data_IF_644152980997
#
_entry.id   IF_644152980997
#
_cell.length_a   1.000
_cell.length_b   1.000
_cell.length_c   1.000
_cell.angle_alpha   90.00
_cell.angle_beta   90.00
_cell.angle_gamma   90.00
#
_symmetry.space_group_name_H-M   'P 1'
#
loop_
_entity.id
_entity.type
_entity.pdbx_description
1 polymer ?
#
# COMPACT_ATOMS: atom_id res chain seq x y z
N UNK A 1 56.38 -4.59 28.39
CA UNK A 1 55.58 -3.92 28.95
C UNK A 1 55.17 -2.11 27.82
N UNK A 2 56.26 -2.35 27.47
CA UNK A 2 55.71 -0.40 26.40
C UNK A 2 54.65 -1.17 25.50
N UNK A 3 55.43 -2.30 25.08
CA UNK A 3 54.15 -2.56 23.53
C UNK A 3 52.89 -3.28 24.29
N UNK A 4 53.01 -3.65 25.18
CA UNK A 4 51.54 -4.23 25.53
C UNK A 4 50.90 -2.92 25.98
N UNK A 5 51.26 -1.99 26.59
CA UNK A 5 50.02 -0.72 26.82
C UNK A 5 49.93 0.13 25.57
N UNK A 6 50.46 -0.01 24.22
CA UNK A 6 50.38 0.67 23.49
C UNK A 6 49.04 -0.22 22.54
N UNK A 7 49.21 -1.57 22.68
CA UNK A 7 47.80 -2.52 21.76
C UNK A 7 46.70 -2.15 22.38
N UNK A 8 46.70 -2.27 24.19
CA UNK A 8 45.72 -1.65 24.42
C UNK A 8 44.49 0.00 24.00
N UNK A 9 45.95 0.69 24.26
CA UNK A 9 45.62 1.78 23.54
C UNK A 9 45.06 2.13 22.26
N UNK A 10 45.43 1.23 21.32
CA UNK A 10 44.95 0.87 20.16
C UNK A 10 43.48 0.18 19.93
N UNK A 11 42.99 -0.34 20.89
CA UNK A 11 41.65 -1.07 21.37
C UNK A 11 40.55 -0.11 20.85
N UNK A 12 40.82 1.19 21.78
CA UNK A 12 39.54 2.12 22.31
C UNK A 12 39.41 3.23 21.39
N UNK A 13 39.85 3.17 20.00
CA UNK A 13 39.93 4.44 19.02
C UNK A 13 38.82 3.76 17.81
N UNK A 14 38.15 2.53 18.55
CA UNK A 14 37.29 2.50 16.93
C UNK A 14 35.79 1.78 17.61
N UNK A 15 35.41 2.31 18.51
CA UNK A 15 34.02 2.14 18.82
C UNK A 15 32.99 3.53 18.51
N UNK A 16 33.27 4.49 18.03
CA UNK A 16 32.61 6.03 17.51
C UNK A 16 31.87 5.37 16.36
N UNK A 17 30.75 4.94 15.92
CA UNK A 17 29.94 5.55 14.53
C UNK A 17 29.39 4.22 13.85
N UNK A 18 28.13 3.56 13.67
CA UNK A 18 27.30 4.08 13.53
C UNK A 18 26.25 3.54 14.17
N UNK A 19 25.73 3.90 15.34
CA UNK A 19 24.06 3.19 15.69
C UNK A 19 22.99 4.13 15.39
N UNK A 20 22.86 4.93 14.39
CA UNK A 20 21.37 6.06 14.12
C UNK A 20 20.60 5.48 14.62
N UNK A 21 19.94 6.23 15.04
CA UNK A 21 18.48 5.85 15.90
C UNK A 21 17.56 5.68 14.51
N UNK A 22 16.74 4.66 14.41
CA UNK A 22 15.72 4.59 13.31
C UNK A 22 15.08 5.10 12.93
N UNK A 23 14.43 5.72 13.85
CA UNK A 23 13.03 7.01 14.07
C UNK A 23 13.87 8.32 12.94
N UNK A 24 15.45 8.48 13.42
CA UNK A 24 15.36 9.84 13.12
C UNK A 24 16.43 9.16 11.17
N UNK A 25 16.71 7.93 11.24
CA UNK A 25 16.55 7.76 9.37
C UNK A 25 15.65 7.76 8.89
N UNK A 26 14.76 7.48 9.55
CA UNK A 26 13.05 7.08 8.64
C UNK A 26 12.85 8.80 8.79
N UNK A 27 12.75 9.71 9.61
CA UNK A 27 12.56 10.85 9.53
C UNK A 27 13.10 11.55 8.11
N UNK A 28 15.04 11.17 8.14
CA UNK A 28 15.93 12.24 7.16
C UNK A 28 15.43 11.20 5.99
N UNK A 29 14.97 10.24 5.78
CA UNK A 29 14.34 9.74 4.86
C UNK A 29 13.34 10.38 3.89
N UNK A 30 11.95 10.68 4.75
CA UNK A 30 10.82 10.74 4.00
C UNK A 30 11.02 12.69 4.41
N UNK A 31 11.77 13.26 5.22
CA UNK A 31 12.05 14.98 5.01
C UNK A 31 12.42 15.36 3.86
N UNK A 32 13.37 14.16 3.47
CA UNK A 32 14.05 14.83 1.94
C UNK A 32 13.78 14.12 1.16
N UNK A 33 12.52 13.42 1.06
CA UNK A 33 11.82 12.62 0.05
C UNK A 33 12.18 13.47 -1.12
N UNK A 34 11.26 14.57 -1.14
CA UNK A 34 11.31 15.34 -2.30
C UNK A 34 12.46 16.18 -2.91
N UNK A 35 13.49 16.00 -2.61
CA UNK A 35 14.37 16.37 -2.79
C UNK A 35 15.31 15.18 -3.78
N UNK A 36 14.91 13.97 -3.76
CA UNK A 36 14.96 12.83 -4.59
C UNK A 36 14.56 12.52 -5.61
N UNK A 37 14.70 12.01 -6.86
CA UNK A 37 14.23 11.17 -7.90
C UNK A 37 13.16 9.89 -7.58
N UNK A 38 11.92 10.09 -8.08
CA UNK A 38 11.33 8.96 -7.97
C UNK A 38 11.75 8.29 -9.44
N UNK A 39 12.28 7.00 -9.88
CA UNK A 39 12.53 5.93 -10.87
C UNK A 39 11.18 5.28 -11.11
N UNK A 40 10.68 5.91 -11.96
CA UNK A 40 9.24 5.04 -12.33
C UNK A 40 9.24 3.60 -13.12
N UNK A 41 9.91 2.38 -12.31
CA UNK A 41 10.06 0.98 -13.31
C UNK A 41 8.95 0.73 -14.00
N UNK A 42 9.20 0.82 -15.58
CA UNK A 42 7.83 0.29 -16.36
C UNK A 42 8.34 -0.89 -17.21
N UNK A 43 8.60 -1.96 -17.05
CA UNK A 43 9.64 -3.00 -17.38
C UNK A 43 8.39 -3.46 -19.09
N UNK A 44 7.21 -3.27 -19.44
CA UNK A 44 7.00 -3.20 -20.63
C UNK A 44 5.67 -2.54 -21.40
N UNK A 45 5.24 -2.72 -22.30
CA UNK A 45 4.23 -1.70 -22.58
C UNK A 45 2.76 -2.20 -22.80
N UNK A 46 3.01 -3.27 -21.40
CA UNK A 46 1.21 -3.90 -21.02
C UNK A 46 0.03 -2.82 -20.51
N UNK A 47 -0.94 -3.10 -20.73
CA UNK A 47 -2.05 -2.09 -19.99
C UNK A 47 -1.81 -1.30 -18.74
N UNK A 48 -1.04 -2.30 -18.04
CA UNK A 48 -0.88 -1.55 -16.43
C UNK A 48 0.15 -0.46 -16.36
N UNK A 49 0.67 -0.83 -17.19
CA UNK A 49 2.64 0.11 -17.08
C UNK A 49 2.15 1.14 -18.20
N UNK A 50 1.22 1.26 -18.97
CA UNK A 50 0.62 2.25 -19.49
C UNK A 50 -0.53 3.26 -19.25
N UNK A 51 -0.95 2.53 -18.01
CA UNK A 51 -2.22 2.89 -16.80
C UNK A 51 -1.19 3.67 -15.69
N UNK A 52 -0.17 3.09 -15.22
CA UNK A 52 0.74 3.48 -14.32
C UNK A 52 1.77 4.91 -15.10
N UNK A 53 2.37 4.95 -16.15
CA UNK A 53 2.40 6.19 -16.74
C UNK A 53 1.47 7.17 -16.69
N UNK A 54 1.07 6.74 -17.65
CA UNK A 54 -0.60 8.11 -17.87
C UNK A 54 -0.55 8.64 -15.54
N UNK A 55 -0.84 7.26 -15.08
CA UNK A 55 -1.49 8.33 -13.78
C UNK A 55 -0.10 9.08 -13.07
N UNK A 56 1.16 8.35 -13.27
CA UNK A 56 2.52 9.26 -12.81
C UNK A 56 2.54 10.70 -13.33
N UNK A 57 2.23 10.07 -14.66
CA UNK A 57 2.41 11.97 -15.42
C UNK A 57 1.20 12.91 -14.97
N UNK A 58 0.30 12.76 -15.27
CA UNK A 58 -1.18 13.54 -14.39
C UNK A 58 -0.90 13.58 -13.20
N UNK A 59 -0.36 13.16 -12.02
CA UNK A 59 -0.86 13.44 -10.82
C UNK A 59 0.63 13.02 -9.70
N UNK A 60 1.28 12.62 -10.23
CA UNK A 60 2.79 12.90 -9.10
C UNK A 60 3.17 13.86 -9.22
N UNK A 61 3.68 14.49 -8.30
CA UNK A 61 4.09 15.64 -7.49
C UNK A 61 4.96 15.91 -6.47
N UNK A 62 4.97 14.46 -5.46
CA UNK A 62 5.56 14.69 -4.28
C UNK A 62 6.82 14.39 -4.47
N UNK A 63 7.76 14.32 -5.77
CA UNK A 63 8.91 14.68 -6.00
C UNK A 63 9.48 14.84 -7.60
N UNK A 64 10.39 15.08 -8.02
CA UNK A 64 11.19 14.98 -9.46
C UNK A 64 10.69 13.30 -9.77
N UNK A 65 10.50 13.59 -10.94
CA UNK A 65 10.27 11.30 -11.54
C UNK A 65 11.28 11.57 -12.96
N UNK A 66 11.54 10.07 -13.14
CA UNK A 66 11.96 9.84 -14.63
C UNK A 66 11.19 8.78 -14.71
N UNK A 67 10.97 7.94 -15.75
CA UNK A 67 10.66 6.60 -16.55
C UNK A 67 12.18 5.58 -16.43
N UNK A 68 12.50 4.79 -16.01
CA UNK A 68 13.55 3.82 -16.94
C UNK A 68 12.62 2.45 -16.91
N UNK A 69 13.68 1.74 -17.46
CA UNK A 69 13.47 0.21 -17.94
C UNK A 69 13.65 -0.53 -16.26
N UNK A 70 13.60 -1.73 -16.65
CA UNK A 70 14.06 -3.04 -15.41
C UNK A 70 15.55 -3.13 -16.03
N UNK A 71 15.86 -3.14 -16.81
CA UNK A 71 17.99 -3.06 -16.72
C UNK A 71 18.29 -1.99 -16.05
N UNK A 72 17.87 -0.66 -16.63
CA UNK A 72 18.67 0.67 -16.01
C UNK A 72 18.29 0.24 -14.05
N UNK A 73 17.07 0.00 -13.78
CA UNK A 73 17.00 -0.12 -12.36
C UNK A 73 17.49 -1.19 -11.87
N UNK A 74 18.31 -2.33 -12.63
CA UNK A 74 19.13 -3.44 -11.93
C UNK A 74 20.85 -2.51 -11.30
N UNK A 75 20.76 -2.08 -12.12
CA UNK A 75 22.10 -1.00 -12.48
C UNK A 75 22.07 0.08 -11.21
N UNK A 76 20.87 0.75 -10.74
CA UNK A 76 20.90 1.71 -9.92
C UNK A 76 20.01 1.50 -8.57
N UNK A 77 19.62 0.16 -8.39
CA UNK A 77 18.73 -0.54 -7.57
C UNK A 77 19.36 0.32 -6.07
N UNK A 78 20.52 0.06 -5.69
CA UNK A 78 21.51 0.09 -4.62
C UNK A 78 21.59 2.07 -4.45
N UNK A 79 21.58 3.21 -5.14
CA UNK A 79 21.81 4.33 -5.16
C UNK A 79 20.82 4.76 -4.01
N UNK A 80 20.99 5.39 -3.06
CA UNK A 80 20.11 5.85 -2.12
C UNK A 80 19.83 7.35 -2.68
N UNK A 81 19.58 7.85 -3.25
CA UNK A 81 19.16 9.32 -4.22
C UNK A 81 18.16 9.01 -5.59
N UNK A 82 17.35 7.48 -5.00
CA UNK A 82 16.33 7.05 -6.06
C UNK A 82 15.61 5.98 -5.10
N UNK A 83 14.02 6.61 -5.30
CA UNK A 83 13.14 5.31 -5.21
C UNK A 83 12.59 4.74 -6.12
N UNK A 84 11.87 3.64 -6.32
CA UNK A 84 11.75 3.30 -7.21
C UNK A 84 10.05 3.19 -6.96
N UNK A 85 9.71 3.73 -7.97
CA UNK A 85 7.77 3.39 -8.03
C UNK A 85 7.72 2.03 -9.13
N UNK A 86 7.31 0.86 -8.78
CA UNK A 86 7.12 -0.39 -9.63
C UNK A 86 6.02 -1.41 -9.61
N UNK A 87 5.85 -2.20 -10.12
CA UNK A 87 4.85 -2.99 -9.75
C UNK A 87 5.93 -4.11 -9.93
N UNK A 88 5.39 -4.86 -8.73
CA UNK A 88 5.94 -6.56 -8.14
C UNK A 88 5.00 -7.36 -7.89
N UNK A 89 5.57 -8.40 -8.40
CA UNK A 89 4.91 -10.07 -8.10
C UNK A 89 5.31 -10.12 -6.60
N UNK A 90 4.54 -10.76 -5.58
CA UNK A 90 4.21 -10.92 -4.52
C UNK A 90 5.89 -12.44 -3.89
N UNK A 91 6.86 -11.52 -3.77
CA UNK A 91 7.70 -12.48 -3.14
C UNK A 91 7.70 -12.65 -1.46
N UNK A 92 7.03 -14.03 -1.35
CA UNK A 92 6.93 -13.99 -0.17
C UNK A 92 7.79 -15.55 -0.23
N UNK A 93 8.64 -15.90 0.66
CA UNK A 93 10.01 -16.76 0.08
C UNK A 93 9.76 -17.95 0.59
N UNK A 94 8.68 -18.68 1.32
CA UNK A 94 8.88 -19.84 1.52
C UNK A 94 7.68 -20.20 0.98
N UNK A 95 6.03 -20.10 0.68
CA UNK A 95 4.99 -21.04 0.63
C UNK A 95 4.77 -20.71 -1.04
N UNK A 96 4.14 -21.68 -1.12
CA UNK A 96 3.19 -22.30 -2.68
C UNK A 96 1.84 -21.00 -2.78
N UNK A 97 2.24 -19.37 -2.70
CA UNK A 97 1.34 -18.43 -2.31
C UNK A 97 0.86 -17.70 -4.01
N UNK A 98 0.06 -18.38 -4.87
CA UNK A 98 -0.79 -17.47 -5.72
C UNK A 98 -0.39 -16.22 -5.84
N UNK A 99 0.23 -15.87 -6.50
CA UNK A 99 1.09 -14.06 -6.25
C UNK A 99 0.41 -13.10 -6.68
N UNK A 100 -0.08 -12.86 -5.71
CA UNK A 100 -0.50 -11.18 -6.10
C UNK A 100 0.27 -10.13 -6.83
N UNK A 101 0.08 -9.49 -7.66
CA UNK A 101 0.75 -8.36 -8.21
C UNK A 101 0.52 -7.32 -7.35
N UNK A 102 1.45 -6.54 -7.10
CA UNK A 102 1.53 -5.28 -5.88
C UNK A 102 2.20 -3.83 -6.54
N UNK A 103 1.42 -2.77 -6.49
CA UNK A 103 2.07 -1.08 -7.14
C UNK A 103 3.29 -1.28 -5.49
N UNK A 104 4.29 -0.91 -6.00
CA UNK A 104 5.07 -1.10 -4.50
C UNK A 104 6.48 0.54 -4.72
N UNK A 105 6.35 1.31 -3.70
CA UNK A 105 7.04 2.44 -3.55
C UNK A 105 8.40 1.38 -3.10
N UNK A 106 9.67 1.64 -3.26
CA UNK A 106 10.75 1.32 -2.59
C UNK A 106 11.66 2.18 -2.67
N UNK A 107 12.30 2.28 -1.18
CA UNK A 107 13.72 3.00 -1.59
C UNK A 107 15.13 2.57 -1.66
N UNK A 108 15.61 3.33 -2.66
CA UNK A 108 17.28 2.65 -3.25
C UNK A 108 18.32 2.53 -1.92
N UNK A 109 19.03 1.67 -2.54
CA UNK A 109 19.79 1.25 -1.23
C UNK A 109 20.02 0.02 -0.98
N UNK A 110 20.70 -0.42 0.01
CA UNK A 110 20.34 -1.94 0.51
C UNK A 110 19.42 -2.17 1.68
N UNK A 111 18.68 -3.40 1.53
CA UNK A 111 17.42 -3.69 2.52
C UNK A 111 18.19 -3.84 4.39
N UNK A 112 17.48 -2.67 4.57
CA UNK A 112 18.03 -2.96 6.28
C UNK A 112 16.65 -3.39 6.75
N UNK A 113 16.28 -4.66 7.48
CA UNK A 113 15.82 -5.19 8.20
C UNK A 113 16.49 -5.24 9.37
N UNK A 114 15.67 -4.49 10.41
CA UNK A 114 14.93 -3.93 11.69
C UNK A 114 14.13 -4.67 12.65
N UNK A 115 14.19 -5.72 13.22
CA UNK A 115 12.60 -6.27 14.04
C UNK A 115 11.50 -6.05 12.57
N UNK A 116 10.33 -5.60 12.77
CA UNK A 116 8.98 -5.21 11.70
C UNK A 116 9.45 -4.02 10.66
N UNK A 117 10.40 -3.71 10.93
CA UNK A 117 10.76 -2.54 9.90
C UNK A 117 11.35 -2.88 8.56
N UNK A 118 11.44 -2.80 7.20
CA UNK A 118 12.10 -2.94 6.46
C UNK A 118 12.13 -1.43 5.94
N UNK A 119 13.84 -0.90 5.41
CA UNK A 119 13.63 0.61 5.11
C UNK A 119 13.96 0.33 3.81
N UNK A 120 13.87 -0.81 2.97
CA UNK A 120 13.60 -1.03 1.69
C UNK A 120 12.29 -0.82 1.15
N UNK A 121 10.98 -1.34 1.84
CA UNK A 121 9.53 -1.42 1.41
C UNK A 121 9.06 -0.01 1.93
N UNK A 122 8.50 0.57 0.82
CA UNK A 122 7.70 1.88 2.13
C UNK A 122 6.26 1.74 2.21
N UNK A 123 5.50 1.37 0.85
CA UNK A 123 4.27 1.29 1.32
C UNK A 123 4.03 -0.27 -0.02
N UNK A 124 2.84 -1.31 -0.50
CA UNK A 124 3.11 -2.21 -0.90
C UNK A 124 1.10 -1.80 -1.10
N UNK A 125 0.86 -1.58 -2.47
CA UNK A 125 -0.88 -1.86 -2.65
C UNK A 125 -0.85 -3.08 -3.77
N UNK A 126 -2.13 -4.25 -3.25
CA UNK A 126 -2.29 -4.77 -4.18
C UNK A 126 -2.91 -4.17 -5.34
N UNK A 127 -2.75 -5.12 -6.73
CA UNK A 127 -3.16 -4.40 -7.49
C UNK A 127 -4.41 -5.74 -7.93
N UNK A 128 -4.01 -6.78 -8.79
CA UNK A 128 -4.97 -8.07 -9.03
C UNK A 128 -3.84 -9.19 -8.52
N UNK A 129 -4.21 -10.32 -9.27
CA UNK A 129 -3.65 -11.41 -9.51
C UNK A 129 -2.28 -11.15 -10.16
N UNK A 130 -1.29 -11.99 -9.71
CA UNK A 130 0.05 -11.80 -10.92
C UNK A 130 -0.44 -12.60 -12.37
N UNK A 131 0.01 -11.92 -13.49
CA UNK A 131 -0.03 -12.50 -15.22
C UNK A 131 -1.75 -12.58 -15.20
N UNK A 132 -2.37 -11.90 -14.50
CA UNK A 132 -3.73 -11.75 -14.64
C UNK A 132 -4.39 -10.51 -16.10
N UNK A 133 -4.69 -10.67 -16.76
CA UNK A 133 -4.96 -10.52 -18.62
C UNK A 133 -6.75 -9.31 -18.48
N UNK A 134 -7.06 -9.63 -17.37
CA UNK A 134 -8.09 -9.41 -17.38
C UNK A 134 -8.66 -7.67 -17.02
N UNK A 135 -7.33 -7.62 -16.12
CA UNK A 135 -7.63 -6.01 -15.80
C UNK A 135 -8.29 -5.34 -14.97
N UNK A 136 -8.88 -6.30 -14.17
CA UNK A 136 -10.21 -5.94 -13.45
C UNK A 136 -10.21 -5.08 -12.41
N UNK A 137 -8.92 -4.62 -11.92
CA UNK A 137 -8.35 -3.89 -10.48
C UNK A 137 -7.71 -2.89 -10.82
N UNK A 138 -7.29 -2.71 -12.44
CA UNK A 138 -6.50 -1.79 -13.29
C UNK A 138 -6.50 -0.35 -12.74
N UNK A 139 -7.91 -0.01 -12.69
CA UNK A 139 -9.01 1.16 -12.82
C UNK A 139 -8.03 2.02 -11.16
N UNK A 140 -7.79 1.30 -9.81
CA UNK A 140 -6.74 1.43 -9.02
C UNK A 140 -5.86 1.90 -9.29
N UNK A 141 -5.10 1.61 -10.36
CA UNK A 141 -3.49 2.56 -10.67
C UNK A 141 -3.76 3.72 -10.59
N UNK A 142 -4.50 4.78 -11.00
CA UNK A 142 -4.41 6.16 -10.50
C UNK A 142 -4.60 6.69 -8.95
N UNK A 143 -5.51 6.02 -8.53
CA UNK A 143 -5.67 6.05 -6.78
C UNK A 143 -4.52 5.94 -6.30
N UNK A 144 -3.72 4.72 -6.25
CA UNK A 144 -2.84 4.08 -6.29
C UNK A 144 -1.87 5.05 -6.05
N UNK A 145 -1.29 5.53 -7.25
CA UNK A 145 -0.50 7.02 -7.28
C UNK A 145 -0.94 7.66 -6.50
N UNK A 146 -1.69 8.40 -6.03
CA UNK A 146 -2.19 9.40 -5.03
C UNK A 146 -2.21 8.83 -3.33
N UNK A 147 -2.38 7.62 -3.48
CA UNK A 147 -2.67 6.68 -1.88
C UNK A 147 -0.94 7.04 -1.67
N UNK A 148 -0.49 6.65 -2.23
CA UNK A 148 1.44 6.74 -1.98
C UNK A 148 2.16 7.98 -1.82
N UNK A 149 1.18 8.52 -2.17
CA UNK A 149 2.00 10.62 -2.20
C UNK A 149 1.55 10.93 -0.77
N UNK A 150 0.14 10.11 -0.78
CA UNK A 150 -0.86 10.57 0.70
C UNK A 150 0.04 9.89 1.75
N UNK A 151 1.13 8.93 1.81
CA UNK A 151 1.41 7.28 2.64
C UNK A 151 2.57 8.94 2.79
N UNK A 152 3.33 9.01 1.96
CA UNK A 152 3.93 9.95 2.25
C UNK A 152 4.25 11.45 3.21
N UNK A 153 3.54 11.69 2.69
CA UNK A 153 2.83 13.02 3.60
C UNK A 153 2.68 13.02 4.51
N UNK A 154 2.25 12.03 4.66
CA UNK A 154 1.32 11.82 6.45
C UNK A 154 2.72 10.72 7.38
N UNK A 155 3.84 10.80 6.65
CA UNK A 155 5.19 9.84 7.38
C UNK A 155 5.82 11.29 7.55
N UNK A 156 5.61 12.07 6.53
CA UNK A 156 6.65 13.49 6.81
C UNK A 156 5.79 14.35 8.51
N UNK A 157 4.22 14.04 8.36
CA UNK A 157 3.19 14.32 9.50
C UNK A 157 3.96 14.23 10.64
N UNK A 158 4.02 12.92 10.54
CA UNK A 158 4.32 12.23 11.91
C UNK A 158 4.66 10.67 11.30
N UNK A 159 6.32 10.49 11.65
CA UNK A 159 7.47 9.79 11.80
C UNK A 159 6.81 8.73 12.48
N UNK A 160 6.17 8.51 13.56
CA UNK A 160 5.64 7.26 14.32
C UNK A 160 4.44 6.41 13.25
N UNK A 161 4.17 7.14 12.37
CA UNK A 161 3.36 6.09 11.64
C UNK A 161 3.94 5.06 10.50
N UNK A 162 5.38 5.46 10.08
CA UNK A 162 5.98 4.58 9.26
C UNK A 162 6.31 3.11 10.07
N UNK A 163 6.40 3.59 11.72
CA UNK A 163 6.27 1.91 12.21
C UNK A 163 4.89 1.39 12.27
N UNK A 164 3.77 1.82 12.02
CA UNK A 164 2.15 1.31 12.45
C UNK A 164 2.17 -0.05 11.23
N UNK A 165 2.76 -0.05 10.50
CA UNK A 165 2.04 -1.19 8.95
C UNK A 165 0.47 -0.81 8.67
N UNK A 166 0.19 -1.67 8.98
CA UNK A 166 -1.54 -1.80 8.42
C UNK A 166 -2.12 -0.73 8.69
N UNK A 167 -1.65 -0.93 10.42
CA UNK A 167 -2.74 0.18 11.23
C UNK A 167 -2.66 1.36 10.89
N UNK A 168 -1.86 2.22 9.87
CA UNK A 168 -1.68 3.59 9.66
C UNK A 168 -2.95 3.81 9.10
N UNK A 169 -3.96 3.40 8.75
CA UNK A 169 -5.24 3.46 7.96
C UNK A 169 -6.54 2.98 9.16
N UNK A 170 -5.57 2.46 9.83
CA UNK A 170 -7.21 1.92 10.71
C UNK A 170 -8.05 2.93 11.73
N UNK A 171 -7.28 3.90 11.92
CA UNK A 171 -8.28 5.41 12.36
C UNK A 171 -8.66 6.58 11.79
N UNK A 172 -8.89 6.46 9.85
CA UNK A 172 -9.37 7.03 8.60
C UNK A 172 -10.69 6.33 8.87
N UNK A 173 -11.31 5.48 9.26
CA UNK A 173 -12.65 4.86 8.93
C UNK A 173 -13.90 6.15 9.58
N UNK A 174 -13.49 6.82 10.46
CA UNK A 174 -13.90 8.58 10.88
C UNK A 174 -14.51 9.11 9.89
N UNK A 175 -13.32 8.79 8.48
CA UNK A 175 -13.35 10.15 7.76
C UNK A 175 -14.41 9.47 6.65
N UNK A 176 -15.39 8.35 6.61
CA UNK A 176 -16.42 7.90 5.91
C UNK A 176 -17.54 8.72 6.25
N UNK A 177 -17.54 9.65 7.85
CA UNK A 177 -18.64 9.95 7.81
C UNK A 177 -19.05 11.07 6.76
N UNK A 178 -20.75 10.97 6.66
CA UNK A 178 -21.21 12.27 5.45
C UNK A 178 -20.41 11.28 4.19
N UNK A 179 -20.01 10.24 3.78
CA UNK A 179 -19.79 9.61 2.92
C UNK A 179 -20.86 8.27 2.12
N UNK A 180 -21.08 8.14 1.26
CA UNK A 180 -21.84 6.58 0.59
C UNK A 180 -20.70 5.94 0.72
N UNK A 181 -20.77 4.95 1.12
CA UNK A 181 -19.76 3.71 0.69
C UNK A 181 -20.64 2.22 -0.26
N UNK A 182 -19.65 2.42 -1.58
CA UNK A 182 -20.23 1.75 -2.23
C UNK A 182 -19.52 0.35 -2.24
N UNK A 183 -20.53 -1.21 -2.22
CA UNK A 183 -19.82 -2.11 -2.07
C UNK A 183 -20.19 -2.99 -3.18
N UNK A 184 -19.67 -4.29 -3.69
CA UNK A 184 -19.88 -5.15 -4.43
C UNK A 184 -20.29 -6.51 -3.15
N UNK A 185 -21.53 -7.13 -3.63
CA UNK A 185 -22.35 -8.24 -3.16
C UNK A 185 -20.86 -9.63 -2.70
N UNK A 186 -20.48 -9.68 -3.74
CA UNK A 186 -19.61 -10.69 -4.48
C UNK A 186 -17.91 -10.35 -3.25
N UNK A 187 -17.75 -8.81 -2.64
CA UNK A 187 -16.95 -8.30 -1.97
C UNK A 187 -17.01 -8.81 -0.63
N UNK A 188 -18.02 -9.35 -0.10
CA UNK A 188 -18.33 -9.63 1.11
C UNK A 188 -18.39 -11.14 1.83
N UNK A 189 -17.12 -11.25 2.84
CA UNK A 189 -16.86 -12.62 2.88
C UNK A 189 -18.05 -13.49 3.99
N UNK A 190 -19.01 -12.85 4.20
CA UNK A 190 -20.58 -13.75 5.12
C UNK A 190 -21.46 -12.89 4.14
N UNK A 191 -22.85 -14.01 4.47
CA UNK A 191 -23.93 -14.25 4.16
C UNK A 191 -24.78 -12.47 4.88
N UNK A 192 -25.02 -11.71 4.12
CA UNK A 192 -26.06 -11.00 4.99
C UNK A 192 -27.24 -10.59 3.67
N UNK A 193 -28.53 -10.33 4.66
CA UNK A 193 -29.34 -9.27 3.62
C UNK A 193 -28.98 -7.97 3.40
N UNK A 194 -29.47 -7.71 2.63
CA UNK A 194 -29.25 -6.75 2.04
C UNK A 194 -29.91 -5.33 2.19
N UNK A 195 -30.90 -5.83 3.10
CA UNK A 195 -31.91 -4.68 4.33
C UNK A 195 -30.87 -4.64 5.64
N UNK A 196 -30.13 -5.58 5.68
CA UNK A 196 -29.54 -5.61 7.29
C UNK A 196 -28.03 -5.12 6.72
N UNK A 197 -27.97 -4.99 5.45
CA UNK A 197 -26.53 -4.43 5.19
C UNK A 197 -26.60 -2.84 5.31
N UNK A 198 -27.62 -2.33 5.06
CA UNK A 198 -27.51 -0.62 4.16
C UNK A 198 -28.18 0.15 5.61
N UNK A 199 -29.13 -1.10 6.78
CA UNK A 199 -28.98 -0.69 7.99
C UNK A 199 -27.70 -0.91 9.18
N UNK A 200 -26.54 -1.28 8.87
CA UNK A 200 -25.52 -1.15 9.57
C UNK A 200 -24.85 0.53 9.40
N UNK A 201 -24.62 0.84 8.04
CA UNK A 201 -24.60 1.93 7.50
C UNK A 201 -25.60 3.24 7.89
N UNK A 202 -26.77 2.86 8.62
CA UNK A 202 -28.00 4.05 8.93
C UNK A 202 -28.48 4.17 6.83
N UNK A 203 -28.09 3.94 6.08
CA UNK A 203 -28.32 3.96 4.64
C UNK A 203 -27.23 4.43 3.88
N UNK A 204 -26.61 5.35 4.47
CA UNK A 204 -25.58 5.64 4.05
C UNK A 204 -24.23 4.34 2.93
N UNK A 205 -24.66 3.35 2.75
CA UNK A 205 -24.33 2.44 1.88
C UNK A 205 -24.99 1.45 1.08
N UNK A 206 -24.10 1.28 0.12
CA UNK A 206 -25.05 0.92 -1.10
C UNK A 206 -24.26 -0.68 -1.67
N UNK A 207 -25.55 -1.86 -2.13
CA UNK A 207 -24.71 -2.36 -3.03
C UNK A 207 -25.03 -2.33 -4.42
N UNK A 208 -23.32 -2.45 -4.78
CA UNK A 208 -23.82 -2.15 -6.37
C UNK A 208 -22.97 -3.32 -7.07
N UNK A 209 -22.91 -2.99 -8.81
CA UNK A 209 -22.13 -3.95 -9.50
C UNK A 209 -20.78 -3.51 -9.17
N UNK A 210 -19.68 -4.44 -10.06
CA UNK A 210 -18.65 -4.46 -9.62
C UNK A 210 -18.02 -2.76 -10.82
N UNK A 211 -19.01 -2.50 -11.96
CA UNK A 211 -18.39 -1.67 -13.32
C UNK A 211 -19.17 -0.05 -12.61
N UNK A 212 -20.10 -0.23 -11.23
CA UNK A 212 -20.09 1.17 -10.27
C UNK A 212 -19.47 1.21 -9.73
N UNK A 213 -18.36 0.24 -9.06
CA UNK A 213 -17.29 0.84 -8.52
C UNK A 213 -16.16 1.56 -9.35
N UNK A 214 -15.87 0.93 -10.69
CA UNK A 214 -14.85 0.98 -11.59
C UNK A 214 -15.25 2.42 -11.80
N UNK A 215 -16.54 2.93 -12.29
CA UNK A 215 -17.14 4.24 -12.54
C UNK A 215 -17.14 5.15 -11.76
N UNK A 216 -17.48 4.62 -10.23
CA UNK A 216 -17.64 5.74 -9.22
C UNK A 216 -15.93 5.97 -8.50
N UNK A 217 -14.92 5.31 -9.22
CA UNK A 217 -13.57 5.87 -9.33
C UNK A 217 -13.35 6.57 -10.31
N UNK A 218 -13.69 6.27 -11.40
CA UNK A 218 -12.75 7.03 -12.73
C UNK A 218 -13.44 8.08 -12.87
N UNK A 219 -14.97 8.13 -12.39
CA UNK A 219 -15.06 9.60 -12.53
C UNK A 219 -15.37 10.24 -11.42
N UNK A 220 -14.40 10.56 -10.52
CA UNK A 220 -14.11 10.93 -9.22
C UNK A 220 -15.39 11.21 -8.21
N UNK A 221 -16.45 10.43 -8.11
CA UNK A 221 -17.87 10.59 -7.63
C UNK A 221 -17.64 11.52 -6.28
N UNK A 222 -18.18 12.36 -5.82
CA UNK A 222 -18.12 13.20 -4.90
C UNK A 222 -18.85 12.46 -3.69
N UNK A 223 -18.09 12.44 -2.22
CA UNK A 223 -19.38 12.15 -0.94
C UNK A 223 -19.36 10.97 -1.50
N UNK A 224 -18.52 9.87 -1.83
CA UNK A 224 -18.38 8.26 -2.00
C UNK A 224 -17.26 8.00 -1.71
N UNK A 225 -17.07 6.63 -0.97
CA UNK A 225 -15.72 6.15 -1.23
C UNK A 225 -16.40 4.37 -1.74
N UNK A 226 -15.37 3.55 -2.30
CA UNK A 226 -15.73 2.26 -2.71
C UNK A 226 -15.09 0.98 -1.85
N UNK A 227 -15.76 -0.18 -1.95
CA UNK A 227 -14.93 -1.24 -1.13
C UNK A 227 -14.16 -1.91 -2.69
N UNK A 228 -13.18 -2.15 -1.82
CA UNK A 228 -12.56 -3.61 -3.26
C UNK A 228 -12.00 -4.23 -2.55
N UNK A 229 -11.81 -5.41 -2.66
CA UNK A 229 -11.10 -6.58 -2.34
C UNK A 229 -10.56 -7.30 -3.53
N UNK A 230 -8.83 -7.27 -2.85
CA UNK A 230 -8.31 -7.76 -3.91
C UNK A 230 -7.80 -9.74 -3.74
N UNK A 231 -7.88 -10.54 -4.57
CA UNK A 231 -8.00 -11.80 -3.76
C UNK A 231 -6.98 -12.48 -5.16
N UNK A 232 -6.26 -13.18 -4.98
CA UNK A 232 -5.71 -14.34 -5.40
C UNK A 232 -6.60 -15.34 -5.81
N UNK A 233 -6.79 -15.86 -7.63
CA UNK A 233 -7.45 -16.54 -8.09
C UNK A 233 -6.59 -18.20 -7.70
N UNK A 234 -8.38 -18.51 -7.71
CA UNK A 234 -8.52 -19.87 -6.73
C UNK A 234 -8.84 -19.48 -5.59
N UNK A 235 -9.01 -18.12 -4.42
CA UNK A 235 -9.03 -18.01 -3.70
C UNK A 235 -8.34 -19.06 -2.40
N UNK A 236 -7.51 -19.59 -2.68
CA UNK A 236 -7.20 -20.25 -1.85
C UNK A 236 -6.64 -20.54 -0.73
N UNK A 237 -7.32 -21.51 -0.02
CA UNK A 237 -7.13 -21.61 1.97
C UNK A 237 -5.67 -21.40 1.95
N UNK A 238 -5.31 -20.57 2.99
CA UNK A 238 -3.89 -20.34 3.07
C UNK A 238 -3.34 -19.41 2.48
N UNK A 239 -3.61 -18.67 1.21
CA UNK A 239 -3.62 -17.15 0.85
C UNK A 239 -3.86 -16.29 1.41
N UNK A 240 -4.17 -14.79 1.00
CA UNK A 240 -4.09 -13.92 1.61
C UNK A 240 -4.66 -13.21 0.42
N UNK A 241 -6.19 -12.43 1.16
CA UNK A 241 -6.96 -11.29 0.66
C UNK A 241 -6.65 -9.89 0.98
N UNK A 242 -6.69 -9.07 0.29
CA UNK A 242 -6.57 -7.61 0.41
C UNK A 242 -8.14 -6.56 0.63
N UNK A 243 -8.32 -6.01 1.70
CA UNK A 243 -9.51 -5.38 1.68
C UNK A 243 -9.74 -4.23 2.02
N UNK A 244 -9.99 -3.16 1.04
CA UNK A 244 -9.73 -1.53 0.64
C UNK A 244 -10.92 -0.52 1.07
N UNK A 245 -10.69 0.43 1.25
CA UNK A 245 -11.65 1.44 1.91
C UNK A 245 -11.18 2.17 1.06
N UNK A 246 -11.18 2.99 -0.02
CA UNK A 246 -10.85 4.65 -1.02
C UNK A 246 -11.72 5.38 -1.25
N UNK A 247 -11.46 6.82 -0.87
CA UNK A 247 -12.79 7.45 -1.26
C UNK A 247 -12.50 7.49 -2.92
N UNK A 248 -13.65 8.39 -3.53
CA UNK A 248 -13.60 8.33 -5.18
C UNK A 248 -12.95 9.70 -5.19
N UNK A 249 -13.37 10.62 -4.57
CA UNK A 249 -13.03 11.77 -5.07
C UNK A 249 -11.64 12.65 -4.94
N UNK A 250 -11.43 12.18 -3.80
CA UNK A 250 -9.37 12.30 -3.53
C UNK A 250 -8.58 11.02 -3.07
N UNK A 251 -9.36 10.18 -3.46
CA UNK A 251 -8.28 8.65 -3.67
C UNK A 251 -7.68 8.67 -2.12
N UNK A 252 -8.13 9.01 -0.87
CA UNK A 252 -7.57 8.48 0.13
C UNK A 252 -8.10 6.99 0.88
N UNK A 253 -6.89 6.21 1.18
CA UNK A 253 -6.91 4.63 1.85
C UNK A 253 -7.37 4.95 2.99
N UNK A 254 -8.75 4.79 3.08
CA UNK A 254 -9.06 5.21 4.28
C UNK A 254 -9.71 3.27 5.47
N UNK A 255 -9.22 2.42 4.64
CA UNK A 255 -8.96 1.17 5.33
C UNK A 255 -8.26 0.27 4.81
N UNK A 256 -7.25 -0.20 5.49
CA UNK A 256 -6.65 -1.39 4.62
C UNK A 256 -6.48 -2.85 5.84
N UNK A 257 -7.01 -3.99 4.90
CA UNK A 257 -6.63 -5.35 6.03
C UNK A 257 -6.24 -6.34 4.99
N UNK A 258 -4.95 -6.94 5.47
CA UNK A 258 -4.68 -7.79 4.98
C UNK A 258 -5.02 -9.35 6.00
N UNK A 259 -5.75 -10.14 4.95
CA UNK A 259 -6.20 -11.38 5.71
C UNK A 259 -5.81 -12.71 5.19
N UNK A 260 -5.43 -13.53 6.05
CA UNK A 260 -5.58 -15.20 5.53
C UNK A 260 -6.78 -15.47 5.44
N UNK A 261 -6.90 -16.42 4.09
CA UNK A 261 -7.74 -17.09 3.81
C UNK A 261 -7.98 -18.29 4.35
N UNK A 262 -9.46 -18.83 4.91
CA UNK A 262 -9.65 -20.32 5.43
C UNK A 262 -10.81 -20.31 5.47
N UNK A 263 -11.71 -21.44 5.98
CA UNK A 263 -13.08 -21.94 5.93
C UNK A 263 -13.58 -21.25 7.14
N UNK A 264 -13.05 -20.51 8.05
CA UNK A 264 -13.22 -19.54 9.19
C UNK A 264 -13.74 -17.95 8.65
N UNK A 265 -12.80 -17.64 7.82
CA UNK A 265 -12.46 -16.73 7.29
C UNK A 265 -12.30 -16.46 5.93
N UNK A 266 -13.54 -16.67 5.45
CA UNK A 266 -13.55 -16.45 3.79
C UNK A 266 -12.81 -15.56 3.33
N UNK A 267 -12.72 -15.31 1.77
CA UNK A 267 -12.06 -14.15 0.95
C UNK A 267 -13.30 -13.08 0.79
N UNK A 268 -12.59 -11.76 0.62
CA UNK A 268 -13.77 -10.65 1.49
C UNK A 268 -14.26 -10.02 2.57
N UNK A 269 -14.61 -9.11 2.83
CA UNK A 269 -14.98 -8.21 3.97
C UNK A 269 -15.93 -9.42 4.80
N UNK A 270 -15.43 -9.49 6.00
CA UNK A 270 -15.64 -10.07 7.55
C UNK A 270 -17.13 -9.29 7.99
N UNK A 271 -17.70 -9.93 9.09
CA UNK A 271 -18.55 -9.37 9.56
C UNK A 271 -17.68 -8.15 10.87
N UNK A 272 -16.70 -8.73 10.98
CA UNK A 272 -15.64 -7.85 12.05
C UNK A 272 -15.58 -6.55 11.17
N UNK A 273 -14.98 -6.69 10.04
CA UNK A 273 -14.54 -5.39 9.02
C UNK A 273 -15.59 -4.40 8.85
N UNK A 274 -16.88 -4.86 8.40
CA UNK A 274 -17.94 -4.11 8.51
C UNK A 274 -18.57 -3.75 9.65
N UNK A 275 -18.08 -3.75 10.63
CA UNK A 275 -18.41 -3.37 12.16
C UNK A 275 -17.33 -2.43 12.40
N UNK A 276 -15.72 -2.74 11.56
CA UNK A 276 -14.87 -1.41 11.86
C UNK A 276 -15.33 -0.26 11.22
N UNK A 277 -15.58 -0.36 10.09
CA UNK A 277 -16.30 0.67 9.28
C UNK A 277 -17.61 0.98 9.29
N UNK A 278 -18.33 0.81 9.90
CA UNK A 278 -19.90 1.13 10.58
C UNK A 278 -19.82 2.11 12.04
N UNK A 279 -18.19 1.75 12.34
CA UNK A 279 -18.65 2.71 13.63
C UNK A 279 -18.62 4.22 13.43
N UNK A 280 -18.45 4.85 12.53
CA UNK A 280 -18.45 6.23 12.77
C UNK A 280 -19.59 6.81 12.31
N UNK A 281 -20.74 5.38 12.16
CA UNK A 281 -21.88 5.82 11.35
C UNK A 281 -23.07 4.99 12.84
N UNK A 282 -22.56 4.83 13.92
CA UNK A 282 -23.15 4.32 14.90
C UNK A 282 -23.45 5.30 16.00
N UNK A 283 -22.93 6.84 15.75
CA UNK A 283 -22.74 7.97 16.90
C UNK A 283 -23.83 8.83 15.53
#
# INVERSE_FOLDING_TARGET
>A
MRHFIILAASLFVFTGSFSQNPITQTRNTFNNYGKKTTKVVIPSTSLADLMLRDAVNKSWRISPFEFCDYAEYQKIKQDTNYFFLMRVDGMYKKDLEPKIEYLTLIKGGAEVKRGLYSSHNIINLPIQQSEDLDGGNLFLIPAYVDIIQDHIYRIQESVLLAFKGSLIYSDRVSMLKGKTVLFSKDQLGYEIADEEFVKLFKGDAKLVSADDIEDAVTDNKENSAVAVVVIPKGGTAGSYCYKMIITTDSHQLLFLRRQKISKRSPAGFSAEDIRKITAPYQF
#
